data_IF_776036221247
#
_entry.id   IF_776036221247
#
_cell.length_a   1.000
_cell.length_b   1.000
_cell.length_c   1.000
_cell.angle_alpha   90.00
_cell.angle_beta   90.00
_cell.angle_gamma   90.00
#
_symmetry.space_group_name_H-M   'P 1'
#
loop_
_entity.id
_entity.type
_entity.pdbx_description
1 polymer ?
#
# COMPACT_ATOMS: atom_id res chain seq x y z
N UNK A 1 4.54 -9.16 8.01
CA UNK A 1 4.32 -9.38 6.19
C UNK A 1 5.48 -9.28 5.98
N UNK A 2 6.08 -9.60 4.63
CA UNK A 2 7.17 -9.54 3.95
C UNK A 2 6.99 -10.07 2.38
N UNK A 3 7.76 -8.68 1.58
CA UNK A 3 7.00 -8.92 0.09
C UNK A 3 8.56 -7.79 -0.48
N UNK A 4 8.53 -8.33 -2.27
CA UNK A 4 9.27 -7.46 -2.63
C UNK A 4 7.84 -6.98 -3.70
N UNK A 5 8.20 -5.91 -4.82
CA UNK A 5 7.21 -5.37 -5.63
C UNK A 5 8.28 -4.62 -6.39
N UNK A 6 7.93 -4.45 -7.80
CA UNK A 6 8.40 -3.18 -8.78
C UNK A 6 7.92 -1.97 -8.61
N UNK A 7 8.66 -1.08 -7.81
CA UNK A 7 8.47 0.15 -7.67
C UNK A 7 6.93 0.84 -8.51
N UNK A 8 7.45 0.39 -10.07
CA UNK A 8 6.12 1.05 -10.82
C UNK A 8 4.69 0.48 -11.19
N UNK A 9 4.70 -0.59 -10.59
CA UNK A 9 3.58 -1.52 -10.32
C UNK A 9 2.86 -1.00 -8.72
N UNK A 10 3.95 -0.80 -7.92
CA UNK A 10 3.30 -0.44 -6.41
C UNK A 10 2.80 0.80 -6.66
N UNK A 11 3.93 2.11 -7.40
CA UNK A 11 2.95 3.22 -7.64
C UNK A 11 1.84 3.27 -8.53
N UNK A 12 1.60 2.35 -9.37
CA UNK A 12 0.08 2.20 -10.15
C UNK A 12 -0.38 1.97 -9.46
N UNK A 13 -0.56 1.04 -8.63
CA UNK A 13 -1.59 0.82 -7.29
C UNK A 13 -2.24 1.26 -6.38
N UNK A 14 -1.41 2.22 -5.88
CA UNK A 14 -0.98 3.54 -4.90
C UNK A 14 -1.74 4.59 -5.49
N UNK A 15 -1.27 5.25 -6.80
CA UNK A 15 -2.18 6.21 -7.17
C UNK A 15 -3.86 6.32 -7.37
N UNK A 16 -4.07 4.56 -7.68
CA UNK A 16 -5.54 4.42 -8.19
C UNK A 16 -6.27 3.99 -6.63
N UNK A 17 -5.96 3.91 -5.81
CA UNK A 17 -6.81 3.77 -4.30
C UNK A 17 -6.36 5.26 -3.37
N UNK A 18 -5.23 5.86 -3.95
CA UNK A 18 -5.35 7.10 -2.88
C UNK A 18 -6.53 8.04 -3.58
N UNK A 19 -6.81 8.07 -4.68
CA UNK A 19 -7.88 8.99 -5.11
C UNK A 19 -9.05 8.97 -4.13
N UNK A 20 -9.24 7.75 -3.44
CA UNK A 20 -10.85 7.51 -2.44
C UNK A 20 -10.49 8.07 -1.01
N UNK A 21 -8.86 7.94 -0.65
CA UNK A 21 -8.57 8.31 0.56
C UNK A 21 -9.36 9.08 1.18
N UNK A 22 -9.72 8.97 2.47
CA UNK A 22 -10.51 10.05 3.25
C UNK A 22 -9.52 11.23 3.60
N UNK A 23 -9.74 12.67 3.11
CA UNK A 23 -8.68 13.77 2.80
C UNK A 23 -9.46 14.50 3.84
N UNK A 24 -10.44 14.99 4.38
CA UNK A 24 -10.87 15.51 5.67
C UNK A 24 -10.18 14.95 6.63
N UNK A 25 -9.71 14.03 7.11
CA UNK A 25 -9.57 12.82 8.12
C UNK A 25 -10.50 13.79 9.69
N UNK A 26 -11.68 13.31 9.30
CA UNK A 26 -12.72 13.23 10.62
C UNK A 26 -12.81 11.91 10.99
N UNK A 27 -11.95 10.96 9.87
CA UNK A 27 -11.85 9.50 10.84
C UNK A 27 -10.20 8.94 10.20
N UNK A 28 -9.70 9.56 11.19
CA UNK A 28 -8.15 9.22 11.12
C UNK A 28 -7.34 8.04 10.59
N UNK A 29 -8.62 6.63 10.55
CA UNK A 29 -7.93 5.46 10.44
C UNK A 29 -8.44 5.27 8.65
N UNK A 30 -9.36 6.09 8.32
CA UNK A 30 -9.94 6.14 6.45
C UNK A 30 -9.17 6.75 5.64
N UNK A 31 -7.89 7.78 6.77
CA UNK A 31 -6.63 8.12 5.73
C UNK A 31 -5.26 6.87 5.73
N UNK A 32 -5.81 6.15 6.13
CA UNK A 32 -4.50 4.80 5.76
C UNK A 32 -4.96 3.47 4.36
N UNK A 33 -4.21 3.12 3.67
CA UNK A 33 -4.20 2.16 3.16
C UNK A 33 -4.59 0.61 3.42
N UNK A 34 -5.20 -0.28 3.37
CA UNK A 34 -4.88 -1.57 3.70
C UNK A 34 -4.36 -2.52 2.48
N UNK A 35 -3.22 -2.84 3.16
CA UNK A 35 -2.16 -3.71 2.34
C UNK A 35 -2.94 -5.37 2.70
N UNK A 36 -2.73 -5.91 1.97
CA UNK A 36 -2.73 -7.34 2.18
C UNK A 36 -1.62 -8.08 0.89
N UNK A 37 -0.64 -9.04 1.72
CA UNK A 37 -0.01 -9.50 1.05
C UNK A 37 -0.39 -11.20 1.05
N UNK A 38 -0.24 -11.75 0.42
CA UNK A 38 -0.97 -12.94 0.28
C UNK A 38 -0.70 -13.75 -1.86
N UNK A 39 -0.37 -15.08 -1.33
CA UNK A 39 0.06 -15.66 -2.51
C UNK A 39 1.12 -15.29 -3.18
N UNK A 40 0.65 -14.39 -4.63
CA UNK A 40 1.80 -13.61 -5.35
C UNK A 40 1.47 -11.95 -5.59
N UNK A 41 0.60 -11.64 -5.23
CA UNK A 41 0.27 -10.58 -5.00
C UNK A 41 0.11 -9.37 -3.74
N UNK A 42 0.48 -8.32 -4.11
CA UNK A 42 -0.05 -7.31 -2.94
C UNK A 42 -1.61 -6.52 -3.31
N UNK A 43 -2.63 -7.01 -2.79
CA UNK A 43 -3.93 -5.83 -2.60
C UNK A 43 -3.51 -4.94 -1.69
N UNK A 44 -4.05 -3.71 -2.27
CA UNK A 44 -4.38 -2.38 -1.47
C UNK A 44 -5.50 -1.86 -1.89
N UNK A 45 -5.79 -1.69 -0.53
CA UNK A 45 -8.06 -0.73 -0.50
C UNK A 45 -8.18 0.10 0.50
N UNK A 46 -8.45 1.27 0.35
CA UNK A 46 -9.16 2.60 0.43
C UNK A 46 -10.25 2.73 0.62
N UNK A 47 -11.07 3.42 1.29
CA UNK A 47 -12.50 3.83 1.24
C UNK A 47 -12.71 5.28 2.28
N UNK A 48 -13.77 5.89 1.91
CA UNK A 48 -14.23 6.97 2.51
C UNK A 48 -15.71 6.40 3.08
N UNK A 49 -15.95 5.18 3.24
CA UNK A 49 -17.26 5.01 3.63
C UNK A 49 -18.66 4.88 2.51
N UNK A 50 -17.99 5.52 1.71
CA UNK A 50 -19.49 5.55 0.53
C UNK A 50 -18.77 4.54 -0.66
N UNK A 51 -17.86 4.93 -0.68
CA UNK A 51 -16.92 4.39 -2.29
C UNK A 51 -15.81 3.34 -1.54
N UNK A 52 -15.58 2.56 -2.29
CA UNK A 52 -14.45 1.39 -1.54
C UNK A 52 -13.31 1.18 -3.29
N UNK A 53 -11.84 1.72 -3.04
CA UNK A 53 -11.10 1.21 -4.16
C UNK A 53 -10.10 0.04 -3.92
N UNK A 54 -10.15 -0.93 -4.20
CA UNK A 54 -9.20 -2.20 -4.17
C UNK A 54 -8.34 -2.45 -5.70
N UNK A 55 -6.74 -2.46 -5.47
CA UNK A 55 -5.95 -2.39 -6.74
C UNK A 55 -5.44 -3.72 -6.46
N UNK A 56 -4.99 -4.58 -7.08
CA UNK A 56 -3.92 -5.59 -7.01
C UNK A 56 -2.40 -4.95 -8.01
N UNK A 57 -0.65 -5.73 -7.43
CA UNK A 57 0.08 -5.77 -7.76
C UNK A 57 0.82 -6.86 -7.66
N UNK A 58 1.33 -7.85 -8.41
CA UNK A 58 2.15 -9.06 -8.63
C UNK A 58 3.30 -8.46 -7.52
N UNK A 59 3.35 -9.34 -6.78
CA UNK A 59 4.81 -9.58 -6.16
C UNK A 59 5.30 -10.53 -5.19
N UNK A 60 6.44 -10.22 -4.90
CA UNK A 60 6.95 -12.03 -4.11
C UNK A 60 7.06 -11.84 -2.72
N UNK A 61 6.26 -12.54 -2.30
CA UNK A 61 5.77 -13.02 -0.88
C UNK A 61 6.43 -13.69 -0.27
N UNK A 62 7.22 -12.80 0.62
CA UNK A 62 8.09 -13.77 1.65
C UNK A 62 7.05 -14.61 3.22
N UNK A 63 6.51 -13.38 3.39
CA UNK A 63 5.61 -13.68 4.59
C UNK A 63 4.17 -12.90 4.30
N UNK A 64 3.39 -14.09 4.46
CA UNK A 64 2.20 -13.26 3.96
C UNK A 64 1.59 -12.32 5.00
N UNK A 65 0.96 -11.39 5.23
CA UNK A 65 -0.16 -10.64 5.90
C UNK A 65 -0.53 -9.56 5.68
N UNK A 66 -1.30 -8.61 6.47
CA UNK A 66 -1.94 -7.28 6.52
C UNK A 66 -1.28 -6.67 7.14
N UNK A 67 -1.51 -5.31 6.51
CA UNK A 67 -1.39 -4.02 7.78
C UNK A 67 -2.30 -2.82 6.99
N UNK A 68 -2.40 -1.40 7.82
CA UNK A 68 -3.11 -0.28 7.43
C UNK A 68 -1.77 0.66 7.62
N UNK A 69 -1.32 1.15 6.61
CA UNK A 69 -0.41 2.09 6.60
C UNK A 69 -0.91 4.06 5.89
N UNK A 70 -0.22 4.94 6.56
CA UNK A 70 -0.70 6.24 5.70
C UNK A 70 -0.89 6.77 4.52
N UNK A 71 -1.42 6.87 3.83
CA UNK A 71 -1.69 6.57 2.19
C UNK A 71 -0.49 7.71 1.95
N UNK A 72 -1.05 8.43 2.04
CA UNK A 72 0.13 9.50 1.60
C UNK A 72 1.65 9.89 2.16
N UNK A 73 1.64 9.26 2.96
CA UNK A 73 3.20 8.61 3.42
C UNK A 73 3.85 8.12 2.50
N UNK A 74 2.70 7.08 2.59
CA UNK A 74 3.52 5.39 1.51
C UNK A 74 4.14 6.04 0.31
N UNK A 75 2.63 6.45 -0.29
CA UNK A 75 2.91 7.12 -1.94
C UNK A 75 3.69 8.21 -1.70
N UNK A 76 4.41 9.16 -0.92
CA UNK A 76 5.51 10.23 -0.97
C UNK A 76 7.03 9.50 -1.04
N UNK A 77 7.00 8.29 -0.23
CA UNK A 77 8.19 7.82 -0.20
C UNK A 77 8.37 7.09 -1.62
N UNK A 78 7.49 5.72 -1.70
CA UNK A 78 7.78 5.06 -2.96
C UNK A 78 8.08 6.09 -4.02
N UNK A 79 7.25 7.50 -4.64
CA UNK A 79 7.49 8.09 -4.96
C UNK A 79 8.42 9.07 -5.18
N UNK A 80 9.40 8.97 -4.38
CA UNK A 80 11.21 8.94 -4.25
C UNK A 80 12.38 8.33 -4.34
N UNK A 81 11.93 6.72 -4.68
CA UNK A 81 13.15 5.64 -4.95
C UNK A 81 12.85 5.93 -6.32
N UNK A 82 14.22 5.10 -7.16
CA UNK A 82 14.74 5.44 -8.13
C UNK A 82 13.50 4.55 -9.13
N UNK A 83 13.25 4.46 -10.35
CA UNK A 83 12.76 3.95 -11.28
C UNK A 83 13.25 2.64 -11.39
N UNK A 84 12.21 2.07 -11.70
CA UNK A 84 12.75 0.67 -12.21
C UNK A 84 13.60 -0.39 -10.87
N UNK A 85 13.27 0.14 -9.82
CA UNK A 85 14.03 -0.32 -8.68
C UNK A 85 12.66 -1.13 -7.99
N UNK A 86 13.63 -2.55 -7.21
CA UNK A 86 12.65 -3.34 -6.64
C UNK A 86 12.55 -2.54 -4.93
N UNK A 87 10.71 -2.56 -4.93
CA UNK A 87 10.49 -2.24 -2.93
C UNK A 87 10.15 -3.25 -2.50
N UNK A 88 11.33 -3.63 -1.20
CA UNK A 88 10.97 -4.63 -0.11
C UNK A 88 10.21 -3.58 1.05
N UNK A 89 9.11 -4.39 1.44
CA UNK A 89 8.39 -3.76 2.32
C UNK A 89 8.20 -5.05 3.12
N UNK A 90 9.08 -4.35 4.68
CA UNK A 90 9.33 -5.98 5.87
C UNK A 90 8.31 -4.90 7.10
N UNK A 91 7.46 -6.12 8.05
CA UNK A 91 6.54 -5.88 8.72
C UNK A 91 7.09 -6.66 9.95
N UNK A 92 8.07 -5.71 11.05
CA UNK A 92 8.62 -6.71 12.68
C UNK A 92 7.83 -5.02 13.64
N UNK A 93 7.69 -5.70 14.25
CA UNK A 93 7.02 -5.32 15.75
C UNK A 93 6.10 -4.21 15.64
N UNK A 94 5.11 -3.85 14.67
CA UNK A 94 4.19 -2.96 14.20
C UNK A 94 4.89 -1.49 13.62
N UNK A 95 6.00 -1.97 12.97
CA UNK A 95 6.80 -0.67 11.96
C UNK A 95 6.55 -1.80 10.18
N UNK A 96 6.57 -0.39 10.09
CA UNK A 96 6.49 -0.73 7.97
C UNK A 96 7.90 -0.50 7.83
N UNK A 97 8.72 -1.06 7.34
CA UNK A 97 10.19 -0.88 6.79
C UNK A 97 10.08 -0.74 5.35
#
# INVERSE_FOLDING_TARGET
>A
MKLTIDRNALMRALSHVQAVVERRNTIPILSNILMVAEGDKLSLTATDLDIEATDAAPAEIKKAGSVTAPAQTLFDVVRKLPEGADVTLDLADSRLS
#
